data_IF_240504327223
#
_entry.id   IF_240504327223
#
_cell.length_a   1.000
_cell.length_b   1.000
_cell.length_c   1.000
_cell.angle_alpha   90.00
_cell.angle_beta   90.00
_cell.angle_gamma   90.00
#
_symmetry.space_group_name_H-M   'P 1'
#
loop_
_entity.id
_entity.type
_entity.pdbx_description
1 polymer ?
#
# COMPACT_ATOMS: atom_id res chain seq x y z
N UNK A 1 7.36 -12.61 2.17
CA UNK A 1 5.92 -13.34 1.81
C UNK A 1 4.81 -13.26 2.52
N UNK A 2 5.35 -13.22 4.08
CA UNK A 2 4.45 -13.39 5.12
C UNK A 2 3.54 -12.21 5.17
N UNK A 3 4.41 -11.31 4.98
CA UNK A 3 4.13 -9.19 4.76
C UNK A 3 3.10 -9.19 4.04
N UNK A 4 3.79 -9.33 2.47
CA UNK A 4 2.87 -9.28 2.05
C UNK A 4 1.44 -9.61 1.62
N UNK A 5 1.21 -11.52 2.31
CA UNK A 5 -0.47 -11.63 2.70
C UNK A 5 -0.83 -11.37 3.94
N UNK A 6 -0.11 -10.34 4.84
CA UNK A 6 -0.78 -10.01 6.22
C UNK A 6 -1.49 -8.56 5.90
N UNK A 7 -1.07 -7.90 4.81
CA UNK A 7 -1.29 -6.90 4.68
C UNK A 7 -1.84 -7.22 3.66
N UNK A 8 -2.56 -8.07 2.55
CA UNK A 8 -3.59 -8.17 1.78
C UNK A 8 -4.97 -8.58 2.45
N UNK A 9 -4.74 -9.34 4.03
CA UNK A 9 -5.55 -9.55 4.72
C UNK A 9 -6.16 -8.77 5.51
N UNK A 10 -5.36 -7.39 5.87
CA UNK A 10 -5.93 -6.57 6.85
C UNK A 10 -6.29 -5.87 5.83
N UNK A 11 -6.28 -5.05 4.23
CA UNK A 11 -6.78 -4.44 3.69
C UNK A 11 -8.34 -5.05 3.28
N UNK A 12 -8.43 -6.70 3.27
CA UNK A 12 -9.68 -7.16 3.43
C UNK A 12 -10.56 -7.09 4.27
N UNK A 13 -10.04 -7.22 5.45
CA UNK A 13 -10.95 -6.69 6.73
C UNK A 13 -11.49 -5.23 6.86
N UNK A 14 -10.57 -4.49 6.02
CA UNK A 14 -10.75 -3.22 6.30
C UNK A 14 -12.12 -2.45 5.46
N UNK A 15 -11.88 -2.89 4.02
CA UNK A 15 -13.00 -3.45 2.78
C UNK A 15 -14.26 -3.77 3.44
N UNK A 16 -14.55 -5.15 4.12
CA UNK A 16 -15.68 -5.40 4.57
C UNK A 16 -16.31 -4.59 5.81
N UNK A 17 -15.56 -3.99 6.70
CA UNK A 17 -16.10 -2.81 7.91
C UNK A 17 -16.17 -1.83 6.89
N UNK A 18 -16.35 -1.60 5.67
CA UNK A 18 -16.62 -0.39 4.88
C UNK A 18 -18.23 -0.71 4.70
N UNK A 19 -19.23 0.12 5.51
CA UNK A 19 -21.01 -0.02 5.27
C UNK A 19 -21.07 0.93 4.12
N UNK A 20 -20.52 1.70 3.62
CA UNK A 20 -20.88 2.66 2.67
C UNK A 20 -20.56 1.79 1.31
N UNK A 21 -21.56 2.62 -0.02
CA UNK A 21 -20.88 2.05 -1.09
C UNK A 21 -19.65 3.01 -1.37
N UNK A 22 -18.84 2.13 -2.35
CA UNK A 22 -17.31 2.79 -2.73
C UNK A 22 -17.78 3.87 -3.59
N UNK A 23 -16.54 5.07 -3.25
CA UNK A 23 -17.18 6.08 -4.88
C UNK A 23 -16.49 5.63 -5.90
N UNK A 24 -17.60 6.24 -6.69
CA UNK A 24 -17.15 5.44 -8.23
C UNK A 24 -16.09 6.02 -9.17
N UNK A 25 -15.47 7.22 -8.44
CA UNK A 25 -14.36 7.87 -8.89
C UNK A 25 -13.42 7.12 -8.55
N UNK A 26 -13.45 6.94 -7.26
CA UNK A 26 -12.31 5.91 -6.33
C UNK A 26 -11.84 4.89 -7.63
N UNK A 27 -13.28 3.28 -7.80
CA UNK A 27 -13.12 2.50 -8.12
C UNK A 27 -13.10 2.67 -9.54
N UNK A 28 -13.21 3.62 -10.49
CA UNK A 28 -12.61 4.11 -11.74
C UNK A 28 -11.44 4.40 -11.76
N UNK A 29 -10.83 5.37 -11.01
CA UNK A 29 -9.34 5.00 -10.87
C UNK A 29 -8.79 3.98 -10.61
N UNK A 30 -8.96 3.03 -9.54
CA UNK A 30 -8.25 1.65 -9.37
C UNK A 30 -8.53 1.09 -10.67
N UNK A 31 -9.07 0.82 -10.94
CA UNK A 31 -9.87 0.16 -11.68
C UNK A 31 -9.31 0.02 -13.47
N UNK A 32 -8.71 1.74 -13.48
CA UNK A 32 -8.27 1.86 -14.87
C UNK A 32 -6.44 1.62 -14.30
N UNK A 33 -6.48 1.88 -13.71
CA UNK A 33 -4.39 1.52 -13.09
C UNK A 33 -4.58 -0.10 -13.02
N UNK A 34 -5.64 -1.07 -12.46
CA UNK A 34 -5.41 -2.49 -12.39
C UNK A 34 -5.04 -2.85 -13.89
N UNK A 35 -6.26 -2.52 -15.01
CA UNK A 35 -6.15 -2.85 -16.31
C UNK A 35 -4.83 -2.48 -16.72
N UNK A 36 -4.31 -1.01 -16.64
CA UNK A 36 -3.36 -0.70 -17.37
C UNK A 36 -2.28 -1.65 -16.74
N UNK A 37 -1.69 -2.06 -15.69
CA UNK A 37 -0.84 -3.04 -14.84
C UNK A 37 -1.08 -4.03 -15.33
N UNK A 38 -2.06 -4.74 -15.69
CA UNK A 38 -2.85 -5.81 -16.57
C UNK A 38 -2.05 -6.26 -17.48
N UNK A 39 -2.50 -5.19 -18.39
CA UNK A 39 -1.80 -4.98 -19.83
C UNK A 39 -0.35 -5.41 -19.54
N UNK A 40 0.79 -4.31 -19.36
CA UNK A 40 1.39 -3.91 -19.40
C UNK A 40 2.41 -5.06 -18.58
N UNK A 41 1.58 -6.16 -18.33
CA UNK A 41 1.88 -7.37 -17.37
C UNK A 41 2.53 -8.54 -18.60
N UNK A 42 1.10 -8.10 -19.29
CA UNK A 42 0.66 -9.19 -20.68
C UNK A 42 1.86 -8.42 -21.47
N UNK A 43 2.00 -7.78 -21.75
CA UNK A 43 2.96 -6.96 -22.82
C UNK A 43 4.36 -7.59 -22.28
N UNK A 44 5.03 -7.28 -21.36
CA UNK A 44 6.31 -8.20 -20.47
C UNK A 44 6.18 -9.44 -20.78
N UNK A 45 5.69 -10.15 -21.11
CA UNK A 45 5.18 -11.59 -21.29
C UNK A 45 5.03 -12.03 -23.12
N UNK A 46 5.29 -10.99 -23.83
CA UNK A 46 5.08 -11.25 -24.93
C UNK A 46 3.63 -11.26 -25.75
N UNK A 47 2.51 -11.18 -24.53
CA UNK A 47 1.04 -11.29 -25.18
C UNK A 47 0.98 -10.31 -25.13
N UNK A 48 0.08 -10.67 -26.64
CA UNK A 48 -1.02 -9.11 -26.75
C UNK A 48 -2.24 -8.97 -26.62
N UNK A 49 -3.20 -7.92 -25.81
CA UNK A 49 -4.23 -7.98 -25.03
C UNK A 49 -5.42 -8.56 -26.01
N UNK A 50 -5.41 -8.40 -27.18
CA UNK A 50 -6.19 -8.95 -27.97
C UNK A 50 -6.09 -10.37 -28.28
N UNK A 51 -4.78 -11.02 -28.18
CA UNK A 51 -4.55 -12.25 -28.40
C UNK A 51 -5.26 -13.30 -27.28
N UNK A 52 -4.92 -12.56 -25.84
CA UNK A 52 -5.58 -12.98 -24.49
C UNK A 52 -7.42 -12.86 -24.64
N UNK A 53 -8.05 -11.81 -25.04
CA UNK A 53 -9.04 -11.89 -25.28
C UNK A 53 -9.56 -12.77 -26.33
N UNK A 54 -8.99 -13.01 -27.56
CA UNK A 54 -9.42 -14.00 -28.38
C UNK A 54 -9.31 -15.71 -28.42
N UNK A 55 -8.68 -15.74 -27.38
CA UNK A 55 -8.25 -17.29 -26.55
C UNK A 55 -9.11 -17.26 -25.43
N UNK A 56 -9.62 -16.74 -24.79
CA UNK A 56 -10.10 -16.54 -23.62
C UNK A 56 -11.68 -16.92 -23.85
N UNK A 57 -12.53 -16.19 -25.37
CA UNK A 57 -13.51 -15.89 -25.26
C UNK A 57 -14.03 -14.60 -25.01
N UNK A 58 -13.13 -14.22 -23.98
CA UNK A 58 -13.97 -12.60 -23.42
C UNK A 58 -13.43 -11.63 -24.65
N UNK A 59 -15.12 -10.81 -24.40
CA UNK A 59 -14.44 -8.83 -25.22
C UNK A 59 -13.76 -8.41 -24.00
N UNK A 60 -13.85 -7.28 -24.35
CA UNK A 60 -12.91 -5.74 -23.45
C UNK A 60 -13.72 -5.33 -22.42
N UNK A 61 -14.62 -5.68 -22.45
CA UNK A 61 -16.16 -4.94 -21.37
C UNK A 61 -16.15 -6.03 -20.19
N UNK A 62 -15.96 -7.33 -20.67
CA UNK A 62 -16.35 -8.22 -19.84
C UNK A 62 -14.80 -8.76 -19.28
N UNK A 63 -13.98 -8.35 -19.70
CA UNK A 63 -12.79 -7.92 -19.18
C UNK A 63 -12.12 -6.76 -18.05
N UNK A 64 -12.65 -5.80 -18.51
CA UNK A 64 -12.46 -4.65 -17.50
C UNK A 64 -13.73 -5.24 -16.58
N UNK A 65 -14.95 -5.36 -16.50
CA UNK A 65 -15.74 -5.71 -15.49
C UNK A 65 -15.34 -6.76 -14.80
N UNK A 66 -14.78 -7.90 -15.04
CA UNK A 66 -14.37 -9.10 -14.13
C UNK A 66 -13.78 -8.33 -13.36
N UNK A 67 -12.53 -6.89 -13.69
CA UNK A 67 -11.68 -6.25 -12.52
C UNK A 67 -12.46 -5.71 -11.68
N UNK A 68 -14.08 -4.89 -11.91
CA UNK A 68 -14.44 -3.92 -11.03
C UNK A 68 -15.01 -4.54 -10.23
N UNK A 69 -15.28 -5.37 -9.41
CA UNK A 69 -15.29 -5.75 -8.07
C UNK A 69 -14.21 -5.68 -7.08
N UNK A 70 -12.75 -6.43 -7.96
CA UNK A 70 -11.31 -5.93 -6.69
C UNK A 70 -11.39 -4.53 -6.83
N UNK A 71 -11.31 -3.86 -7.61
CA UNK A 71 -11.31 -2.11 -7.44
C UNK A 71 -12.06 -1.52 -6.27
N UNK A 72 -13.93 -1.58 -6.35
CA UNK A 72 -14.77 -1.09 -5.23
C UNK A 72 -14.04 -2.07 -4.12
N UNK A 73 -13.48 -3.02 -3.83
CA UNK A 73 -12.44 -3.71 -2.65
C UNK A 73 -11.72 -2.87 -2.74
N UNK A 74 -10.57 -2.39 -3.44
CA UNK A 74 -9.90 -1.58 -2.84
C UNK A 74 -10.08 -0.22 -2.12
N UNK A 75 -11.42 0.24 -3.13
CA UNK A 75 -12.01 1.76 -3.32
C UNK A 75 -12.00 2.10 -1.44
N UNK A 76 -13.06 0.71 -1.16
CA UNK A 76 -13.18 0.47 0.35
C UNK A 76 -11.95 0.88 1.36
N UNK A 77 -10.90 -0.19 1.01
CA UNK A 77 -9.69 -0.28 1.52
C UNK A 77 -9.21 1.06 1.75
N UNK A 78 -8.70 2.09 0.45
CA UNK A 78 -8.65 2.87 0.51
C UNK A 78 -8.87 3.86 1.35
N UNK A 79 -10.24 3.97 1.41
CA UNK A 79 -11.25 5.09 2.44
C UNK A 79 -11.09 4.46 3.78
N UNK A 80 -11.46 3.11 4.64
CA UNK A 80 -10.65 2.98 5.39
C UNK A 80 -9.56 3.33 5.97
N UNK A 81 -8.34 3.25 5.16
CA UNK A 81 -6.94 3.74 5.80
C UNK A 81 -6.99 4.94 5.88
N UNK A 82 -7.60 6.07 4.90
CA UNK A 82 -7.37 7.28 5.21
C UNK A 82 -8.60 7.42 6.61
N UNK A 83 -9.31 6.95 6.96
CA UNK A 83 -10.47 6.88 7.64
C UNK A 83 -9.34 6.43 9.63
N UNK A 84 -8.55 5.65 9.15
CA UNK A 84 -7.41 5.29 10.33
C UNK A 84 -6.65 6.14 10.73
N UNK A 85 -6.17 6.84 9.20
CA UNK A 85 -4.96 8.03 9.62
C UNK A 85 -5.80 9.42 10.49
N UNK A 86 -6.94 9.33 10.09
CA UNK A 86 -7.00 10.57 10.61
C UNK A 86 -7.59 10.63 11.76
N UNK A 87 -8.82 8.98 12.49
CA UNK A 87 -8.56 8.69 13.85
C UNK A 87 -7.68 8.64 14.94
N UNK A 88 -6.33 8.35 14.33
CA UNK A 88 -5.14 7.94 15.20
C UNK A 88 -4.62 9.17 15.08
N UNK A 89 -4.74 10.07 14.08
CA UNK A 89 -3.84 11.73 14.54
C UNK A 89 -1.89 11.33 13.53
N UNK A 90 -2.52 10.37 12.63
CA UNK A 90 -1.32 10.08 11.55
C UNK A 90 -1.14 11.12 10.21
N UNK A 91 -0.32 12.19 11.13
CA UNK A 91 -0.16 13.37 10.43
C UNK A 91 1.11 13.03 9.37
N UNK A 92 0.74 13.78 8.42
CA UNK A 92 2.00 14.16 7.47
C UNK A 92 3.20 15.01 7.59
N UNK A 93 4.10 14.66 8.14
CA UNK A 93 5.43 15.30 8.29
C UNK A 93 6.03 16.31 7.04
N UNK A 94 6.69 17.42 6.88
CA UNK A 94 7.71 17.13 6.04
C UNK A 94 9.13 16.84 5.47
N UNK A 95 9.25 15.87 6.90
CA UNK A 95 10.02 14.78 6.77
C UNK A 95 9.92 13.69 6.14
N UNK A 96 8.88 13.32 6.80
CA UNK A 96 8.06 12.15 5.80
C UNK A 96 8.19 12.24 4.23
N UNK A 97 7.76 13.37 3.62
CA UNK A 97 8.08 13.79 2.01
C UNK A 97 9.25 14.02 2.18
N UNK A 98 10.36 14.35 2.65
CA UNK A 98 11.68 14.48 2.29
C UNK A 98 12.30 13.04 2.53
N UNK A 99 11.69 12.30 3.20
CA UNK A 99 12.44 10.71 2.92
C UNK A 99 11.79 9.59 2.00
N UNK A 100 10.44 10.27 1.67
CA UNK A 100 9.78 9.84 0.47
C UNK A 100 10.06 10.38 -0.99
N UNK A 101 11.02 11.73 -0.79
CA UNK A 101 11.58 11.83 -1.98
C UNK A 101 12.90 11.51 -2.06
N UNK A 102 13.46 11.44 -1.19
CA UNK A 102 14.92 10.60 -0.64
C UNK A 102 14.83 9.20 -1.37
N UNK A 103 13.96 7.84 -1.19
CA UNK A 103 13.60 7.03 -1.44
C UNK A 103 13.14 6.98 -2.86
N UNK A 104 12.72 7.65 -4.06
CA UNK A 104 12.19 8.04 -5.16
C UNK A 104 13.63 8.24 -5.95
N UNK A 105 14.40 9.35 -5.20
CA UNK A 105 15.44 9.78 -5.78
C UNK A 105 16.47 8.50 -6.16
N UNK A 106 16.27 7.84 -4.89
CA UNK A 106 17.22 6.30 -5.02
C UNK A 106 16.71 5.36 -6.58
N UNK A 107 15.59 5.37 -6.30
CA UNK A 107 14.98 4.02 -7.15
C UNK A 107 15.23 4.53 -9.02
N UNK A 108 14.65 6.20 -8.81
CA UNK A 108 15.23 6.63 -9.99
C UNK A 108 16.06 7.21 -10.69
N UNK A 109 17.38 6.67 -9.91
CA UNK A 109 18.65 7.36 -10.09
C UNK A 109 18.82 8.80 -10.51
N UNK A 110 18.18 9.45 -9.88
CA UNK A 110 17.79 11.26 -9.71
C UNK A 110 18.50 11.97 -8.60
N UNK A 111 19.07 13.32 -8.70
CA UNK A 111 18.72 14.16 -7.32
C UNK A 111 17.65 14.48 -6.74
N UNK A 112 17.29 13.99 -5.54
CA UNK A 112 16.45 14.84 -4.37
C UNK A 112 15.63 16.01 -4.61
N UNK A 113 16.36 16.82 -5.22
CA UNK A 113 15.76 18.41 -5.82
C UNK A 113 14.92 18.17 -6.90
N UNK A 114 15.43 17.26 -7.98
CA UNK A 114 15.00 17.26 -9.41
C UNK A 114 13.42 16.46 -8.74
N UNK A 115 13.50 15.40 -7.87
CA UNK A 115 12.54 14.69 -7.65
C UNK A 115 11.36 15.87 -7.30
N UNK A 116 11.70 16.08 -6.01
CA UNK A 116 10.79 17.17 -5.36
C UNK A 116 9.88 18.22 -6.16
N UNK A 117 10.99 18.73 -7.28
CA UNK A 117 10.48 19.93 -8.34
C UNK A 117 9.42 19.28 -9.29
N UNK A 118 9.71 17.94 -9.48
CA UNK A 118 8.70 17.23 -10.30
C UNK A 118 7.55 17.34 -9.74
N UNK A 119 7.20 16.98 -8.53
CA UNK A 119 5.99 16.41 -7.74
C UNK A 119 5.26 18.31 -7.57
N UNK A 120 5.94 19.21 -7.17
CA UNK A 120 5.85 20.11 -7.32
C UNK A 120 5.12 21.02 -8.68
N UNK A 121 5.88 20.43 -9.87
CA UNK A 121 5.27 21.42 -11.27
C UNK A 121 4.17 19.93 -11.48
N UNK A 122 4.09 18.94 -10.98
CA UNK A 122 2.48 18.31 -11.44
C UNK A 122 1.27 18.44 -10.60
N UNK A 123 1.35 19.45 -9.59
CA UNK A 123 0.60 19.47 -8.03
C UNK A 123 0.31 17.97 -7.57
N UNK A 124 1.31 17.18 -7.32
CA UNK A 124 1.51 15.59 -7.12
C UNK A 124 1.61 15.65 -5.60
N UNK A 125 2.12 16.88 -4.74
CA UNK A 125 2.18 16.93 -3.42
C UNK A 125 1.01 16.15 -2.34
N UNK A 126 -0.07 16.68 -3.06
CA UNK A 126 -0.87 16.33 -1.89
C UNK A 126 -1.63 14.82 -2.26
N UNK A 127 -1.07 13.76 -3.28
CA UNK A 127 -1.82 12.78 -3.84
C UNK A 127 -0.15 12.23 -2.72
N UNK A 128 0.47 12.41 -2.79
CA UNK A 128 1.97 11.86 -2.00
C UNK A 128 1.67 12.02 -0.45
N UNK A 129 1.60 12.82 -0.12
CA UNK A 129 0.82 13.26 1.34
C UNK A 129 -0.15 12.23 1.61
N UNK A 130 -0.79 12.26 0.73
CA UNK A 130 -2.27 10.81 0.79
C UNK A 130 -1.74 9.44 0.97
N UNK A 131 -0.93 9.13 -0.11
CA UNK A 131 -0.13 8.04 0.13
C UNK A 131 0.87 7.53 1.59
N UNK A 132 1.44 8.81 1.26
CA UNK A 132 2.17 8.69 3.23
C UNK A 132 1.27 7.95 3.98
N UNK A 133 0.39 9.17 4.58
CA UNK A 133 -0.73 8.97 5.17
C UNK A 133 -1.29 7.52 5.21
N UNK A 134 -1.55 6.71 4.40
CA UNK A 134 -2.20 5.39 4.50
C UNK A 134 -0.97 4.56 4.29
N UNK A 135 0.29 4.65 4.20
CA UNK A 135 1.37 3.99 4.74
C UNK A 135 1.02 3.80 5.89
N UNK A 136 1.06 4.70 6.36
CA UNK A 136 1.60 4.87 8.16
C UNK A 136 0.26 4.53 8.79
N UNK A 137 -1.16 4.89 8.29
CA UNK A 137 -2.07 3.68 8.90
C UNK A 137 -2.06 2.17 8.69
N UNK A 138 -1.29 1.74 7.62
CA UNK A 138 -1.60 0.37 7.47
C UNK A 138 -0.43 -0.31 8.18
N UNK A 139 0.42 1.03 8.89
CA UNK A 139 2.18 0.33 9.46
C UNK A 139 1.51 0.38 11.47
N UNK A 140 1.00 1.59 11.66
CA UNK A 140 0.07 1.48 12.80
C UNK A 140 -1.02 0.07 13.09
N UNK A 141 -1.78 -0.29 11.69
CA UNK A 141 -2.65 -1.20 11.99
C UNK A 141 -1.67 -2.84 12.03
N UNK A 142 -0.47 -2.70 11.78
CA UNK A 142 0.14 -4.10 11.47
C UNK A 142 0.58 -4.20 12.84
N UNK A 143 0.82 -3.08 13.84
CA UNK A 143 1.30 -3.05 15.10
C UNK A 143 0.02 -3.45 16.44
N UNK A 144 -1.18 -3.05 15.71
CA UNK A 144 -2.51 -3.41 16.49
C UNK A 144 -3.24 -4.20 16.18
N UNK A 145 -3.35 -4.95 15.30
CA UNK A 145 -4.11 -5.80 15.03
C UNK A 145 -4.17 -7.07 15.46
N UNK A 146 -4.75 -7.59 16.14
CA UNK A 146 -5.04 -9.26 16.51
C UNK A 146 -4.82 -9.97 15.44
N UNK A 147 -4.03 -11.02 14.93
CA UNK A 147 -4.02 -12.03 14.07
C UNK A 147 -4.45 -13.19 15.02
N UNK A 148 -5.44 -13.89 14.06
CA UNK A 148 -5.74 -15.47 14.62
C UNK A 148 -5.85 -16.47 13.85
N UNK A 149 -5.92 -17.72 14.15
CA UNK A 149 -5.55 -18.54 13.19
C UNK A 149 -7.17 -18.82 12.84
N UNK A 150 -7.61 -19.94 12.27
CA UNK A 150 -9.02 -20.53 11.43
C UNK A 150 -9.64 -20.75 12.22
N UNK A 151 -9.11 -21.50 13.97
CA UNK A 151 -9.89 -21.79 14.92
C UNK A 151 -9.88 -20.85 15.92
N UNK A 152 -9.84 -19.32 15.34
CA UNK A 152 -9.95 -18.08 16.37
C UNK A 152 -9.42 -18.27 17.36
N UNK A 153 -7.67 -18.81 17.53
CA UNK A 153 -7.06 -18.76 18.62
C UNK A 153 -6.06 -17.46 17.84
N UNK A 154 -5.07 -16.59 18.67
CA UNK A 154 -4.34 -15.62 18.46
C UNK A 154 -3.71 -15.91 18.68
N UNK A 155 -2.84 -15.20 17.08
CA UNK A 155 -1.55 -16.03 16.85
C UNK A 155 -0.22 -14.51 17.63
N UNK A 156 0.70 -15.56 17.86
CA UNK A 156 2.02 -14.42 18.24
C UNK A 156 2.43 -13.78 17.07
N UNK A 157 2.65 -12.37 17.42
CA UNK A 157 3.09 -11.45 16.17
C UNK A 157 4.72 -11.84 15.63
N UNK A 158 5.44 -12.16 16.50
CA UNK A 158 6.80 -12.32 16.11
C UNK A 158 6.74 -13.55 15.77
N UNK A 159 5.72 -14.48 15.67
CA UNK A 159 6.38 -16.01 15.31
C UNK A 159 5.61 -15.27 13.32
N UNK A 160 4.54 -14.57 13.39
CA UNK A 160 4.16 -14.60 12.06
C UNK A 160 4.92 -13.32 11.07
N UNK A 161 5.63 -12.31 11.85
CA UNK A 161 6.08 -11.25 10.89
C UNK A 161 7.52 -11.85 11.08
N UNK A 162 8.20 -12.28 11.83
CA UNK A 162 9.58 -12.39 12.47
C UNK A 162 10.02 -11.54 12.98
N UNK A 163 10.80 -11.68 13.69
CA UNK A 163 11.79 -10.84 14.89
C UNK A 163 11.79 -9.25 14.40
N UNK A 164 10.79 -8.30 14.03
CA UNK A 164 11.58 -7.18 14.23
C UNK A 164 12.26 -6.66 14.84
N UNK A 165 13.66 -6.41 14.51
CA UNK A 165 15.17 -6.15 15.04
C UNK A 165 14.77 -4.36 15.23
N UNK A 166 13.49 -4.19 15.89
CA UNK A 166 13.50 -2.08 15.66
C UNK A 166 13.21 -2.02 16.99
N UNK A 167 13.62 -2.84 17.88
CA UNK A 167 13.47 -2.68 19.35
C UNK A 167 14.72 -3.01 19.66
N UNK A 168 15.84 -2.21 19.09
CA UNK A 168 17.25 -1.96 20.01
C UNK A 168 17.17 -0.72 20.64
N UNK A 169 16.13 -0.80 21.83
CA UNK A 169 16.72 0.11 22.62
C UNK A 169 18.40 0.34 23.41
N UNK A 170 18.96 1.51 22.75
CA UNK A 170 20.37 1.40 22.55
C UNK A 170 20.34 2.03 24.17
N UNK A 171 20.43 1.00 25.30
CA UNK A 171 21.13 1.10 26.30
C UNK A 171 22.75 0.77 26.37
N UNK A 172 23.26 2.44 26.21
CA UNK A 172 24.43 3.16 26.18
C UNK A 172 24.90 2.45 27.42
N UNK A 173 25.39 1.93 28.23
CA UNK A 173 26.31 1.28 29.48
C UNK A 173 27.50 2.06 29.36
N UNK A 174 27.93 3.04 28.80
CA UNK A 174 29.20 3.67 29.04
C UNK A 174 30.36 2.98 30.20
N UNK A 175 30.54 1.68 30.31
CA UNK A 175 31.30 1.74 31.52
C UNK A 175 33.24 2.02 31.14
N UNK A 176 33.42 3.06 31.62
CA UNK A 176 34.53 3.69 31.32
C UNK A 176 35.60 2.25 32.37
N UNK A 177 36.43 1.87 32.24
CA UNK A 177 37.37 1.22 33.30
C UNK A 177 38.68 2.00 33.00
N UNK A 178 39.47 2.34 33.25
CA UNK A 178 40.57 2.72 32.87
C UNK A 178 41.65 1.60 33.39
N UNK A 179 42.86 1.42 33.26
CA UNK A 179 43.81 0.76 33.25
C UNK A 179 45.08 0.75 32.71
#
# INVERSE_FOLDING_TARGET
>A
QARNMLVERITDALAELVDIDAPEVMVASDLQNRVQNTIQQFQAQGIALDQWLSATGQDTNAFIESMRGQSQKAAKADLALRAVAVAEGLEVTSDDLDLEFQRVAMQVGQKVTQVRKAYEKNDAIPDLSAQIAKSKALDWLLHNVTMVDPDGNALDRDTVLGHSDHDHDHDHDHDHDHD
#
